data_IF_599489274649
#
_entry.id   IF_599489274649
#
_cell.length_a   1.000
_cell.length_b   1.000
_cell.length_c   1.000
_cell.angle_alpha   90.00
_cell.angle_beta   90.00
_cell.angle_gamma   90.00
#
_symmetry.space_group_name_H-M   'P 1'
#
loop_
_entity.id
_entity.type
_entity.pdbx_description
1 polymer ?
#
# COMPACT_ATOMS: atom_id res chain seq x y z
N UNK A 1 0.39 -11.81 -7.26
CA UNK A 1 1.01 -11.05 -8.15
C UNK A 1 0.68 -10.07 -8.69
N UNK A 2 2.15 -9.07 -8.82
CA UNK A 2 1.33 -7.56 -9.56
C UNK A 2 1.80 -7.50 -10.83
N UNK A 3 1.49 -6.43 -11.52
CA UNK A 3 1.21 -6.81 -13.02
C UNK A 3 1.19 -5.42 -13.63
N UNK A 4 2.35 -4.66 -13.90
CA UNK A 4 2.01 -3.45 -14.93
C UNK A 4 2.39 -3.64 -15.83
N UNK A 5 1.13 -3.64 -17.29
CA UNK A 5 1.24 -3.46 -18.86
C UNK A 5 1.16 -1.56 -19.38
N UNK A 6 2.14 -1.03 -19.46
CA UNK A 6 2.50 -0.36 -20.23
C UNK A 6 1.98 1.02 -19.59
N UNK A 7 2.11 1.20 -18.47
CA UNK A 7 1.82 2.10 -17.37
C UNK A 7 2.95 3.46 -17.52
N UNK A 8 2.09 4.55 -17.49
CA UNK A 8 2.47 6.17 -17.61
C UNK A 8 1.48 6.84 -16.62
N UNK A 9 2.36 7.40 -16.29
CA UNK A 9 1.84 8.27 -15.00
C UNK A 9 2.29 10.03 -15.08
N UNK A 10 1.39 10.94 -15.56
CA UNK A 10 1.99 12.35 -15.90
C UNK A 10 1.31 13.22 -14.71
N UNK A 11 1.40 14.27 -13.65
CA UNK A 11 0.90 15.23 -13.57
C UNK A 11 0.63 16.38 -14.04
N UNK A 12 1.30 16.73 -14.60
CA UNK A 12 0.89 17.64 -15.90
C UNK A 12 1.77 17.59 -17.05
N UNK A 13 1.30 18.34 -18.40
CA UNK A 13 1.89 18.27 -19.49
C UNK A 13 3.30 18.23 -19.66
N UNK A 14 3.63 17.53 -20.34
CA UNK A 14 5.43 17.18 -20.22
C UNK A 14 5.84 16.37 -19.79
N UNK A 15 6.37 15.87 -18.91
CA UNK A 15 7.48 15.09 -18.15
C UNK A 15 6.64 14.20 -17.28
N UNK A 16 6.68 12.55 -17.75
CA UNK A 16 6.28 11.72 -17.02
C UNK A 16 6.67 11.63 -15.66
N UNK A 17 6.22 10.72 -14.52
CA UNK A 17 6.71 10.34 -13.68
C UNK A 17 7.37 9.26 -13.71
N UNK A 18 6.05 8.15 -14.68
CA UNK A 18 6.46 7.23 -15.29
C UNK A 18 5.88 7.06 -16.75
N UNK A 19 6.91 6.26 -17.49
CA UNK A 19 6.90 5.83 -18.72
C UNK A 19 7.29 4.60 -19.14
N UNK A 20 5.96 4.44 -19.73
CA UNK A 20 5.95 2.98 -19.97
C UNK A 20 6.70 1.73 -19.33
N UNK A 21 6.13 1.93 -18.23
CA UNK A 21 6.79 1.09 -17.10
C UNK A 21 5.67 -0.04 -17.17
N UNK A 22 7.02 -1.55 -17.22
CA UNK A 22 5.90 -3.07 -18.03
C UNK A 22 7.22 -3.70 -16.68
N UNK A 23 6.22 -4.51 -15.60
CA UNK A 23 6.61 -5.25 -14.31
C UNK A 23 5.77 -6.36 -14.03
N UNK A 24 6.19 -7.22 -13.47
CA UNK A 24 5.50 -8.45 -12.90
C UNK A 24 6.38 -9.25 -11.73
N UNK A 25 6.01 -9.00 -11.16
CA UNK A 25 5.99 -9.73 -9.34
C UNK A 25 5.41 -10.49 -8.81
N UNK A 26 5.72 -11.99 -9.11
CA UNK A 26 5.08 -13.15 -8.65
C UNK A 26 4.97 -12.67 -7.44
N UNK A 27 3.75 -14.52 -6.95
CA UNK A 27 3.89 -14.01 -5.11
C UNK A 27 5.32 -14.91 -4.71
N UNK A 28 5.41 -14.49 -3.46
CA UNK A 28 6.61 -14.88 -2.52
C UNK A 28 8.10 -13.95 -3.23
N UNK A 29 7.68 -13.51 -3.81
CA UNK A 29 8.85 -12.43 -4.43
C UNK A 29 9.39 -11.41 -3.50
N UNK A 30 10.19 -10.89 -3.14
CA UNK A 30 10.69 -9.82 -2.36
C UNK A 30 11.18 -9.07 -3.38
N UNK A 31 11.19 -7.79 -3.64
CA UNK A 31 11.65 -7.06 -4.62
C UNK A 31 12.16 -5.35 -4.17
N UNK A 32 13.20 -5.40 -4.77
CA UNK A 32 13.91 -4.18 -4.43
C UNK A 32 13.59 -2.54 -5.53
N UNK A 33 13.04 -1.93 -5.12
CA UNK A 33 12.75 -1.01 -6.04
C UNK A 33 13.75 -0.06 -6.19
N UNK A 34 14.80 0.82 -6.66
CA UNK A 34 15.80 1.52 -6.65
C UNK A 34 15.85 2.71 -7.68
N UNK A 35 16.57 3.41 -7.27
CA UNK A 35 16.50 4.45 -8.33
C UNK A 35 16.60 5.81 -7.01
N UNK A 36 16.76 6.89 -8.00
CA UNK A 36 17.17 8.69 -7.08
C UNK A 36 16.25 8.66 -7.01
N UNK A 37 15.57 9.95 -6.16
CA UNK A 37 14.79 11.01 -5.89
C UNK A 37 14.35 11.24 -6.78
N UNK A 38 12.85 11.40 -6.70
CA UNK A 38 12.00 11.71 -7.83
C UNK A 38 11.86 10.96 -9.13
N UNK A 39 12.59 9.58 -9.01
CA UNK A 39 12.38 8.24 -10.15
C UNK A 39 11.44 7.90 -10.61
N UNK A 40 10.25 8.32 -9.37
CA UNK A 40 8.85 7.57 -10.00
C UNK A 40 8.46 6.51 -8.70
N UNK A 41 9.55 6.40 -8.07
CA UNK A 41 9.06 5.53 -6.54
C UNK A 41 7.98 5.98 -6.17
N UNK A 42 7.37 6.51 -5.54
CA UNK A 42 6.49 7.19 -4.79
C UNK A 42 5.44 6.61 -5.65
N UNK A 43 5.55 7.53 -6.75
CA UNK A 43 4.71 6.87 -7.97
C UNK A 43 3.74 5.86 -7.93
N UNK A 44 4.63 5.01 -7.94
CA UNK A 44 4.37 3.46 -8.30
C UNK A 44 3.81 2.86 -6.92
N UNK A 45 3.67 3.37 -5.94
CA UNK A 45 3.24 2.78 -4.77
C UNK A 45 1.79 3.76 -4.57
N UNK A 46 1.94 4.72 -4.90
CA UNK A 46 0.50 5.55 -5.05
C UNK A 46 -0.56 5.20 -6.31
N UNK A 47 -0.31 4.62 -6.99
CA UNK A 47 -0.86 3.82 -8.11
C UNK A 47 -1.29 2.63 -7.81
N UNK A 48 -0.19 1.55 -6.79
CA UNK A 48 -0.61 0.20 -6.88
C UNK A 48 -1.66 0.36 -4.96
N UNK A 49 -1.71 1.84 -4.57
CA UNK A 49 -2.69 1.84 -3.51
C UNK A 49 -3.86 2.79 -3.71
N UNK A 50 -4.21 2.71 -5.33
CA UNK A 50 -4.95 3.25 -6.02
C UNK A 50 -5.30 4.56 -4.92
N UNK A 51 -4.19 5.46 -5.09
CA UNK A 51 -4.14 6.61 -4.49
C UNK A 51 -4.27 7.55 -6.04
N UNK A 52 -4.01 7.06 -6.97
CA UNK A 52 -3.66 7.62 -8.16
C UNK A 52 -3.97 6.84 -9.74
N UNK A 53 -4.65 7.09 -10.33
CA UNK A 53 -4.67 6.42 -11.33
C UNK A 53 -4.09 6.78 -12.70
N UNK A 54 -3.25 5.71 -13.32
CA UNK A 54 -2.37 5.74 -14.32
C UNK A 54 -2.60 6.76 -15.48
N UNK A 55 -1.87 7.12 -16.31
CA UNK A 55 -2.70 8.35 -17.22
C UNK A 55 -2.53 7.47 -18.31
N UNK A 56 -2.08 6.41 -18.86
CA UNK A 56 -1.86 5.37 -19.59
C UNK A 56 -1.45 3.87 -18.81
N UNK A 57 -1.97 2.28 -19.46
CA UNK A 57 -1.60 1.71 -19.39
C UNK A 57 -2.23 0.59 -18.26
N UNK A 58 -2.29 -0.37 -17.87
CA UNK A 58 -3.20 -0.99 -17.11
C UNK A 58 -2.34 -2.00 -15.51
N UNK A 59 -3.17 -1.96 -14.18
CA UNK A 59 -1.87 -2.28 -13.39
C UNK A 59 -3.10 -3.75 -13.11
N UNK A 60 -2.60 -4.54 -12.78
CA UNK A 60 -3.34 -5.72 -12.18
C UNK A 60 -2.62 -6.41 -10.99
N UNK A 61 -3.41 -6.62 -9.70
CA UNK A 61 -3.24 -7.14 -8.35
C UNK A 61 -3.93 -8.45 -8.30
N UNK A 62 -3.36 -9.55 -8.07
CA UNK A 62 -3.93 -10.53 -7.87
C UNK A 62 -5.34 -11.28 -8.82
N UNK A 63 -4.75 -10.57 -9.79
CA UNK A 63 -5.76 -10.91 -11.09
C UNK A 63 -7.16 -9.67 -11.00
N UNK A 64 -6.88 -8.90 -10.45
CA UNK A 64 -7.87 -7.84 -10.40
C UNK A 64 -7.03 -6.06 -11.28
N UNK A 65 -8.30 -6.14 -11.95
CA UNK A 65 -7.23 -4.92 -12.69
C UNK A 65 -7.88 -3.59 -11.98
N UNK A 66 -6.73 -2.78 -11.69
CA UNK A 66 -7.27 -1.61 -10.63
C UNK A 66 -8.35 -0.75 -11.38
N UNK A 67 -7.71 -0.38 -12.47
CA UNK A 67 -9.06 0.35 -13.30
C UNK A 67 -10.39 0.10 -13.02
N UNK A 68 -11.01 -0.89 -12.99
CA UNK A 68 -11.75 -1.51 -12.96
C UNK A 68 -12.57 -1.73 -11.75
N UNK A 69 -12.09 -1.47 -10.51
CA UNK A 69 -12.28 -1.44 -8.94
C UNK A 69 -13.43 -0.36 -8.28
N UNK A 70 -14.58 -0.05 -8.59
CA UNK A 70 -15.87 0.73 -8.09
C UNK A 70 -15.06 1.18 -6.70
N UNK A 71 -15.37 2.82 -6.98
CA UNK A 71 -15.35 3.70 -5.49
C UNK A 71 -15.25 3.09 -4.52
N UNK A 72 -16.52 2.45 -4.22
CA UNK A 72 -17.12 1.78 -3.03
C UNK A 72 -16.09 0.48 -2.36
N UNK A 73 -15.58 0.12 -3.18
CA UNK A 73 -14.57 -1.33 -2.94
C UNK A 73 -13.32 -0.62 -2.79
N UNK A 74 -12.48 0.29 -3.03
CA UNK A 74 -11.18 0.31 -3.09
C UNK A 74 -11.29 0.42 -1.41
N UNK A 75 -11.66 0.97 -0.55
CA UNK A 75 -11.07 0.46 1.02
C UNK A 75 -10.61 -0.71 1.38
N UNK A 76 -11.63 -2.09 0.44
CA UNK A 76 -11.90 -3.29 0.52
C UNK A 76 -10.56 -4.26 -0.17
N UNK A 77 -10.46 -3.35 -1.16
CA UNK A 77 -9.07 -3.78 -1.59
C UNK A 77 -7.78 -2.94 -0.82
N UNK A 78 -7.70 -2.08 0.16
CA UNK A 78 -6.45 -1.54 0.26
C UNK A 78 -6.26 -2.50 1.39
N UNK A 79 -6.95 -3.26 2.07
CA UNK A 79 -7.37 -3.82 3.51
C UNK A 79 -6.03 -5.02 3.15
N UNK A 80 -6.19 -5.56 1.81
CA UNK A 80 -5.12 -6.19 1.63
C UNK A 80 -3.75 -6.12 0.98
N UNK A 81 -3.37 -4.83 1.54
CA UNK A 81 -2.15 -4.55 1.25
C UNK A 81 -1.85 -4.00 2.54
N UNK A 82 -0.46 -4.21 2.92
CA UNK A 82 0.14 -4.27 4.11
C UNK A 82 1.35 -3.05 3.67
N UNK A 83 1.23 -1.44 4.30
CA UNK A 83 2.14 -0.16 3.85
C UNK A 83 2.84 0.29 4.74
N UNK A 84 4.06 0.75 4.81
CA UNK A 84 5.06 1.75 5.77
C UNK A 84 5.37 2.74 4.86
N UNK A 85 4.82 3.71 5.62
CA UNK A 85 4.79 5.09 4.70
C UNK A 85 6.15 6.09 5.38
N UNK A 86 6.51 6.40 4.26
CA UNK A 86 8.01 7.40 4.54
C UNK A 86 7.60 8.29 5.52
N UNK A 87 6.73 8.73 6.09
CA UNK A 87 6.44 10.14 7.02
C UNK A 87 4.93 8.86 7.93
N UNK A 88 5.32 7.79 8.24
CA UNK A 88 4.61 7.15 9.59
C UNK A 88 3.12 7.13 9.18
N UNK A 89 2.69 8.21 9.00
CA UNK A 89 1.01 8.39 9.23
C UNK A 89 0.76 7.93 10.65
N UNK A 90 1.18 8.33 11.63
CA UNK A 90 0.83 7.86 12.64
C UNK A 90 -0.30 9.22 13.23
N UNK A 91 -1.48 8.03 14.00
CA UNK A 91 -2.25 8.96 14.54
C UNK A 91 -1.99 9.44 15.79
N UNK A 92 -1.22 10.94 15.95
CA UNK A 92 -1.10 11.44 16.97
C UNK A 92 -2.07 12.03 18.21
N UNK A 93 -3.47 11.44 17.74
CA UNK A 93 -3.79 11.61 19.04
C UNK A 93 -4.06 10.37 19.90
N UNK A 94 -3.90 9.19 19.50
CA UNK A 94 -3.70 7.48 20.03
C UNK A 94 -2.42 7.31 20.20
N UNK A 95 -2.56 6.44 21.13
CA UNK A 95 -1.30 5.85 22.04
C UNK A 95 -0.98 5.03 20.82
N UNK A 96 0.44 4.26 21.74
CA UNK A 96 0.86 3.29 20.44
C UNK A 96 -0.14 1.92 20.60
N UNK A 97 -0.26 1.51 21.74
CA UNK A 97 -1.43 0.46 21.49
C UNK A 97 -2.85 0.69 20.48
N UNK A 98 -3.22 1.81 20.45
CA UNK A 98 -4.32 2.44 19.23
C UNK A 98 -4.08 1.80 17.83
N UNK A 99 -2.46 3.18 17.86
CA UNK A 99 -2.29 2.99 16.46
C UNK A 99 -1.80 1.67 15.96
N UNK A 100 -1.52 0.57 16.71
CA UNK A 100 -1.41 -0.51 15.89
C UNK A 100 -2.84 -1.48 16.10
N UNK A 101 -3.49 -1.26 17.08
CA UNK A 101 -5.08 -1.64 16.84
C UNK A 101 -6.16 -1.21 15.49
N UNK A 102 -5.41 -0.08 15.24
CA UNK A 102 -6.09 0.66 13.99
C UNK A 102 -6.23 -0.71 13.18
N UNK A 103 -5.41 -0.80 12.42
CA UNK A 103 -4.56 -1.84 11.22
C UNK A 103 -5.57 -3.19 11.33
N UNK A 104 -5.82 -3.62 12.53
CA UNK A 104 -6.79 -5.04 12.44
C UNK A 104 -7.93 -4.34 12.88
N UNK A 105 -8.43 -3.51 13.32
CA UNK A 105 -9.95 -2.57 13.06
C UNK A 105 -10.44 -2.10 11.51
N UNK A 106 -9.29 -2.11 11.00
CA UNK A 106 -9.80 -1.45 9.60
C UNK A 106 -9.74 -2.77 8.91
N UNK A 107 -9.48 -3.79 9.55
CA UNK A 107 -9.76 -5.14 8.50
C UNK A 107 -10.66 -5.90 8.91
N UNK A 108 -11.67 -5.73 9.96
CA UNK A 108 -12.31 -6.09 10.37
C UNK A 108 -12.17 -7.52 11.72
N UNK A 109 -10.95 -6.95 12.48
CA UNK A 109 -10.44 -7.93 13.33
C UNK A 109 -11.71 -7.74 14.30
N UNK A 110 -12.04 -8.76 15.33
CA UNK A 110 -12.83 -8.66 16.89
C UNK A 110 -12.01 -8.16 17.87
N UNK A 111 -12.85 -7.54 18.42
CA UNK A 111 -11.77 -6.78 19.64
C UNK A 111 -11.09 -7.91 20.44
N UNK A 112 -11.68 -9.26 20.62
CA UNK A 112 -11.33 -10.48 21.12
C UNK A 112 -9.81 -10.77 20.23
N UNK A 113 -9.79 -11.08 19.56
CA UNK A 113 -8.38 -11.08 18.36
C UNK A 113 -7.39 -10.49 18.41
N UNK A 114 -8.13 -8.69 18.62
CA UNK A 114 -7.01 -7.57 19.34
C UNK A 114 -6.19 -7.79 20.34
N UNK A 115 -6.83 -8.08 21.41
CA UNK A 115 -6.36 -8.05 22.49
C UNK A 115 -5.40 -9.55 22.85
N UNK A 116 -5.81 -10.76 21.74
CA UNK A 116 -5.02 -11.28 21.72
C UNK A 116 -3.39 -11.44 21.47
N UNK A 117 -3.65 -11.14 19.87
CA UNK A 117 -2.74 -10.68 18.92
C UNK A 117 -1.72 -9.58 18.93
N UNK A 118 -2.37 -8.71 19.72
CA UNK A 118 -1.49 -7.01 19.68
C UNK A 118 -0.40 -6.79 20.65
N UNK A 119 -0.64 -7.69 22.16
CA UNK A 119 0.20 -7.69 22.55
C UNK A 119 1.92 -8.41 22.32
N UNK A 120 1.60 -9.32 21.75
CA UNK A 120 2.46 -10.33 20.93
C UNK A 120 3.33 -9.67 19.76
N UNK A 121 2.46 -8.69 19.26
CA UNK A 121 3.22 -8.21 18.01
C UNK A 121 4.29 -6.91 18.76
N UNK A 122 3.13 -6.17 19.57
CA UNK A 122 4.30 -5.18 20.52
C UNK A 122 5.58 -5.82 20.98
N UNK A 123 5.24 -6.69 21.50
CA UNK A 123 6.51 -7.81 22.48
C UNK A 123 7.49 -7.91 20.79
N UNK A 124 7.09 -8.09 19.98
CA UNK A 124 8.23 -8.55 18.76
C UNK A 124 8.93 -7.21 18.46
N UNK A 125 8.63 -6.23 18.33
CA UNK A 125 9.42 -4.92 18.20
C UNK A 125 9.84 -4.18 19.16
N UNK A 126 9.58 -4.91 20.33
CA UNK A 126 10.00 -4.14 21.97
C UNK A 126 9.69 -3.26 22.57
N UNK A 127 7.75 -3.48 21.85
CA UNK A 127 6.81 -2.08 22.10
C UNK A 127 5.84 -2.31 23.30
N UNK A 128 6.54 -3.73 24.05
CA UNK A 128 5.51 -4.26 25.06
C UNK A 128 4.84 -3.22 26.34
N UNK A 129 6.34 -2.40 26.90
CA UNK A 129 5.97 -1.76 28.21
C UNK A 129 5.99 -0.25 27.71
N UNK A 130 5.55 -0.07 26.58
CA UNK A 130 5.51 1.46 26.29
C UNK A 130 3.96 1.51 25.96
#
# INVERSE_FOLDING_TARGET
MIKLEHVSKSYSAGIPALNDVNLEIGDGEFVFIVGDSGSGKSTLIRLLLKELEPTEGEISVNGKTLGKIKRKFIPKYRRNIGCVFQDFRLLKDRNIYENVAFAQRVTEKSNRVIKKKLPAALSLVGLAQK
#
